data_IF_028980537261
#
_entry.id   IF_028980537261
#
_cell.length_a   1.000
_cell.length_b   1.000
_cell.length_c   1.000
_cell.angle_alpha   90.00
_cell.angle_beta   90.00
_cell.angle_gamma   90.00
#
_symmetry.space_group_name_H-M   'P 1'
#
loop_
_entity.id
_entity.type
_entity.pdbx_description
1 polymer ?
#
# COMPACT_ATOMS: atom_id res chain seq x y z
N UNK A 1 -15.19 6.93 1.04
CA UNK A 1 -15.30 7.16 1.91
C UNK A 1 -16.91 6.50 2.17
N UNK A 2 -17.72 7.68 1.88
CA UNK A 2 -19.21 7.07 2.20
C UNK A 2 -19.77 5.60 1.66
N UNK A 3 -19.49 5.51 0.44
CA UNK A 3 -19.75 4.08 0.21
C UNK A 3 -19.55 2.92 1.96
N UNK A 4 -17.77 3.23 2.43
CA UNK A 4 -17.56 2.66 3.62
C UNK A 4 -18.39 2.77 4.66
N UNK A 5 -18.68 4.11 4.82
CA UNK A 5 -19.94 4.56 6.19
C UNK A 5 -21.41 4.05 5.97
N UNK A 6 -21.55 3.55 5.10
CA UNK A 6 -23.07 3.17 4.49
C UNK A 6 -22.84 1.65 4.84
N UNK A 7 -21.56 0.68 4.94
CA UNK A 7 -21.18 -0.22 5.22
C UNK A 7 -21.38 -0.22 6.50
N UNK A 8 -21.16 0.41 7.59
CA UNK A 8 -20.95 0.30 8.88
C UNK A 8 -19.76 1.06 9.50
N UNK A 9 -18.29 1.35 8.44
CA UNK A 9 -17.16 1.54 8.78
C UNK A 9 -17.26 2.99 9.38
N UNK A 10 -16.47 3.01 10.60
CA UNK A 10 -16.53 3.84 11.56
C UNK A 10 -15.12 4.84 10.77
N UNK A 11 -13.97 4.22 10.65
CA UNK A 11 -12.64 4.63 10.24
C UNK A 11 -12.46 4.52 8.28
N UNK A 12 -11.56 5.02 7.45
CA UNK A 12 -11.41 5.14 6.24
C UNK A 12 -10.13 5.06 6.01
N UNK A 13 -8.99 4.09 5.49
CA UNK A 13 -7.96 3.92 5.09
C UNK A 13 -7.68 4.81 3.80
N UNK A 14 -6.70 5.91 3.51
CA UNK A 14 -6.19 6.57 3.00
C UNK A 14 -4.88 6.69 2.71
N UNK A 15 -4.37 5.68 1.48
CA UNK A 15 -2.76 5.75 1.94
C UNK A 15 -2.21 6.58 0.70
N UNK A 16 -1.04 6.87 0.14
CA UNK A 16 -0.50 7.47 -1.16
C UNK A 16 -1.26 7.17 -2.30
N UNK A 17 -1.52 7.96 -3.12
CA UNK A 17 -2.01 8.01 -4.29
C UNK A 17 -3.06 7.23 -4.72
N UNK A 18 -4.15 7.37 -3.84
CA UNK A 18 -5.26 6.73 -3.36
C UNK A 18 -6.16 6.71 -4.54
N UNK A 19 -6.87 5.96 -5.71
CA UNK A 19 -7.94 5.93 -6.22
C UNK A 19 -6.78 6.80 -7.60
N UNK A 20 -5.62 6.93 -7.74
CA UNK A 20 -5.19 7.64 -8.82
C UNK A 20 -4.84 6.61 -9.87
N UNK A 21 -4.24 7.29 -11.03
CA UNK A 21 -3.72 7.07 -12.02
C UNK A 21 -2.35 7.56 -12.92
N UNK A 22 -1.29 7.11 -12.85
CA UNK A 22 -0.11 7.53 -13.48
C UNK A 22 0.23 8.62 -12.26
N UNK A 23 0.65 9.73 -13.02
CA UNK A 23 1.04 11.18 -12.28
C UNK A 23 0.23 12.33 -12.64
N UNK A 24 -1.54 11.82 -12.81
CA UNK A 24 -2.50 12.84 -12.90
C UNK A 24 -2.65 13.62 -11.65
N UNK A 25 -2.67 13.29 -10.68
CA UNK A 25 -3.09 13.83 -9.36
C UNK A 25 -1.94 13.77 -8.33
N UNK A 26 -1.54 14.73 -7.37
CA UNK A 26 -0.60 14.85 -6.45
C UNK A 26 -0.57 14.19 -5.51
N UNK A 27 0.48 13.18 -4.87
CA UNK A 27 0.45 11.71 -4.03
C UNK A 27 -0.50 11.72 -2.90
N UNK A 28 -1.07 12.87 -2.24
CA UNK A 28 -1.84 13.14 -0.82
C UNK A 28 -3.46 13.67 -1.51
N UNK A 29 -3.12 14.15 -2.86
CA UNK A 29 -4.32 14.90 -3.20
C UNK A 29 -6.02 14.44 -2.26
N UNK A 30 -5.96 12.92 -2.39
CA UNK A 30 -6.72 12.31 -2.37
C UNK A 30 -7.24 11.96 -0.60
N UNK A 31 -6.00 12.37 0.62
CA UNK A 31 -6.17 12.59 1.44
C UNK A 31 -6.84 14.24 2.09
N UNK A 32 -6.24 14.99 1.21
CA UNK A 32 -5.94 16.54 1.49
C UNK A 32 -7.81 16.93 0.96
N UNK A 33 -8.19 16.10 0.37
CA UNK A 33 -9.91 16.26 -0.17
C UNK A 33 -10.91 16.43 1.26
N UNK A 34 -10.02 15.56 2.32
CA UNK A 34 -11.49 15.37 3.38
C UNK A 34 -11.40 16.47 4.04
N UNK A 35 -9.96 17.60 3.76
CA UNK A 35 -11.03 18.68 4.92
C UNK A 35 -11.56 19.67 4.14
N UNK A 36 -12.46 19.52 3.01
CA UNK A 36 -13.34 20.10 1.99
C UNK A 36 -14.89 19.20 3.05
N UNK A 37 -14.96 18.08 3.51
CA UNK A 37 -15.89 17.50 4.56
C UNK A 37 -16.05 17.31 5.71
N UNK A 38 -15.50 18.09 6.64
CA UNK A 38 -15.13 17.27 7.86
C UNK A 38 -16.67 16.88 8.22
N UNK A 39 -17.72 16.48 7.68
CA UNK A 39 -19.34 16.11 8.57
C UNK A 39 -19.52 14.87 8.05
N UNK A 40 -18.50 14.55 6.71
CA UNK A 40 -18.72 13.14 6.10
C UNK A 40 -19.11 11.89 6.95
N UNK A 41 -19.02 12.17 8.27
CA UNK A 41 -19.67 10.48 9.49
C UNK A 41 -18.48 9.66 9.31
N UNK A 42 -17.27 9.82 8.40
CA UNK A 42 -16.09 8.82 8.60
C UNK A 42 -15.23 9.64 8.86
N UNK A 43 -14.32 8.76 9.63
CA UNK A 43 -12.99 9.18 10.41
C UNK A 43 -11.86 9.01 9.13
N UNK A 44 -11.20 9.82 8.07
CA UNK A 44 -10.07 9.45 7.44
C UNK A 44 -8.94 8.89 8.08
N UNK A 45 -8.28 8.24 7.63
CA UNK A 45 -7.27 7.85 8.35
C UNK A 45 -5.84 7.48 7.32
N UNK A 46 -5.48 8.63 7.04
CA UNK A 46 -4.05 9.19 6.37
C UNK A 46 -3.05 8.45 6.65
N UNK A 47 -2.36 7.13 5.82
CA UNK A 47 -1.69 6.46 5.66
C UNK A 47 -0.08 6.94 4.70
N UNK A 48 0.57 6.73 5.16
CA UNK A 48 2.11 7.63 4.17
C UNK A 48 2.54 6.48 3.57
N UNK A 49 3.44 6.28 2.83
CA UNK A 49 3.82 5.42 2.23
C UNK A 49 4.50 4.42 2.76
N UNK A 50 4.49 3.39 2.55
CA UNK A 50 5.41 1.87 3.39
C UNK A 50 5.95 1.23 2.74
N UNK A 51 7.30 0.38 3.41
CA UNK A 51 8.23 0.10 2.81
C UNK A 51 9.00 -1.17 3.70
N UNK A 52 9.77 -2.42 3.56
CA UNK A 52 10.63 -3.08 4.49
C UNK A 52 11.61 -2.91 4.17
N UNK A 53 11.95 -2.59 5.85
CA UNK A 53 13.45 -1.79 6.30
C UNK A 53 14.03 -3.40 6.62
N UNK A 54 15.46 -3.54 5.92
CA UNK A 54 16.15 -4.76 6.31
C UNK A 54 17.01 -4.12 7.61
N UNK A 55 16.82 -3.44 8.18
CA UNK A 55 17.75 -3.17 9.43
C UNK A 55 16.74 -3.16 10.60
N UNK A 56 15.29 -3.00 10.43
CA UNK A 56 14.17 -2.86 11.18
C UNK A 56 13.68 -3.96 11.08
N UNK A 57 14.42 -4.78 9.81
CA UNK A 57 14.04 -6.27 9.80
C UNK A 57 11.88 -6.36 9.85
N UNK A 58 10.69 -4.92 9.05
CA UNK A 58 10.14 -4.89 9.02
C UNK A 58 9.40 -3.96 8.39
N UNK A 59 8.03 -4.25 8.26
CA UNK A 59 7.30 -3.48 7.24
C UNK A 59 7.18 -1.86 8.10
N UNK A 60 8.14 -1.02 7.62
CA UNK A 60 7.97 0.48 8.65
C UNK A 60 7.35 2.02 7.32
N UNK A 61 7.82 2.72 8.07
CA UNK A 61 7.58 4.09 7.35
C UNK A 61 8.19 4.92 7.38
N UNK A 62 8.71 5.85 7.33
CA UNK A 62 9.53 7.26 7.26
C UNK A 62 9.53 7.78 8.57
N UNK A 63 8.24 7.56 9.10
CA UNK A 63 7.86 8.22 10.58
C UNK A 63 8.01 7.68 11.65
N UNK A 64 8.45 6.18 11.23
CA UNK A 64 9.02 5.69 12.67
C UNK A 64 10.31 4.47 11.88
N UNK A 65 11.01 4.67 11.36
CA UNK A 65 12.30 3.98 10.53
C UNK A 65 13.40 5.07 9.98
N UNK A 66 14.78 5.31 11.35
CA UNK A 66 15.41 6.70 11.05
C UNK A 66 16.38 5.81 10.26
N UNK A 67 16.59 4.94 9.30
CA UNK A 67 17.27 4.08 8.41
C UNK A 67 17.49 5.06 7.08
N UNK A 68 18.64 5.32 6.42
CA UNK A 68 18.53 5.59 5.14
C UNK A 68 18.09 4.69 3.98
N UNK A 69 17.73 5.11 2.65
CA UNK A 69 16.52 4.12 1.67
C UNK A 69 17.44 3.34 1.00
N UNK A 70 18.68 3.31 1.11
CA UNK A 70 19.53 2.02 0.77
C UNK A 70 19.08 0.75 1.62
N UNK A 71 18.54 1.14 2.63
CA UNK A 71 17.88 -0.18 4.17
C UNK A 71 16.55 -0.72 3.45
N UNK A 72 15.59 0.37 2.76
CA UNK A 72 14.19 0.72 2.52
C UNK A 72 14.10 -0.29 0.99
N UNK A 73 13.28 -1.35 1.06
CA UNK A 73 13.00 -1.86 -0.02
C UNK A 73 11.61 -1.61 -0.51
N UNK A 74 11.13 -0.44 -1.34
CA UNK A 74 10.04 -0.25 -1.83
C UNK A 74 8.95 -1.23 -2.10
N UNK A 75 7.87 -1.23 -1.88
CA UNK A 75 6.72 -2.08 -2.54
C UNK A 75 6.08 -1.32 -3.46
N UNK A 76 6.79 -2.35 -4.76
CA UNK A 76 5.97 -2.04 -5.94
C UNK A 76 5.41 -3.37 -6.74
N UNK A 77 3.88 -3.08 -7.35
CA UNK A 77 3.29 -3.69 -7.79
C UNK A 77 3.92 -4.49 -9.05
N UNK A 78 4.50 -3.78 -9.57
CA UNK A 78 4.86 -4.03 -10.83
C UNK A 78 6.19 -5.31 -11.07
N UNK A 79 6.73 -4.97 -10.15
CA UNK A 79 8.27 -5.13 -9.41
C UNK A 79 7.52 -7.21 -8.96
N UNK A 80 7.10 -6.86 -8.28
CA UNK A 80 6.34 -8.09 -7.65
C UNK A 80 5.68 -9.21 -8.29
N UNK A 81 4.74 -8.41 -9.40
CA UNK A 81 4.24 -9.35 -10.58
C UNK A 81 5.77 -9.52 -11.77
N UNK A 82 6.82 -9.01 -11.55
CA UNK A 82 7.56 -9.63 -12.79
C UNK A 82 8.67 -10.62 -11.81
N UNK A 83 9.00 -10.19 -10.32
CA UNK A 83 9.52 -11.20 -9.67
C UNK A 83 8.35 -12.57 -9.34
N UNK A 84 7.28 -12.89 -9.66
CA UNK A 84 6.79 -14.00 -9.13
C UNK A 84 6.66 -14.77 -10.31
N UNK A 85 6.53 -13.98 -11.20
CA UNK A 85 6.33 -14.43 -12.89
C UNK A 85 7.54 -15.19 -13.40
N UNK A 86 8.46 -14.58 -12.49
CA UNK A 86 10.07 -15.29 -13.07
C UNK A 86 10.56 -16.19 -12.26
N UNK A 87 9.54 -16.39 -10.70
CA UNK A 87 9.49 -17.64 -9.79
C UNK A 87 10.41 -17.25 -8.49
N UNK A 88 10.55 -15.94 -8.44
CA UNK A 88 11.61 -15.71 -7.60
C UNK A 88 10.81 -15.82 -6.38
N UNK A 89 11.44 -15.43 -5.50
CA UNK A 89 11.30 -15.53 -3.79
C UNK A 89 11.17 -14.18 -3.02
N UNK A 90 10.04 -13.53 -2.52
CA UNK A 90 10.16 -12.44 -2.14
C UNK A 90 9.59 -11.58 -0.65
N UNK A 91 10.19 -13.20 0.53
CA UNK A 91 9.88 -13.43 1.64
C UNK A 91 9.81 -12.09 2.46
N UNK A 92 10.59 -11.26 1.96
CA UNK A 92 10.38 -9.60 2.95
C UNK A 92 9.39 -9.02 2.75
N UNK A 93 8.52 -8.84 1.16
CA UNK A 93 7.60 -8.30 0.61
C UNK A 93 6.87 -8.86 0.62
N UNK A 94 6.15 -10.22 0.30
CA UNK A 94 4.96 -11.29 0.46
C UNK A 94 4.93 -12.08 1.27
N UNK A 95 4.13 -12.65 1.66
CA UNK A 95 4.04 -13.86 2.44
C UNK A 95 4.23 -14.79 1.89
N UNK A 96 5.18 -15.92 1.93
CA UNK A 96 5.46 -17.07 1.48
C UNK A 96 3.84 -18.30 1.06
N UNK A 97 3.16 -18.12 2.20
CA UNK A 97 1.54 -18.80 1.63
C UNK A 97 0.75 -18.35 0.79
N UNK A 98 0.86 -16.68 0.64
CA UNK A 98 0.25 -15.69 -0.08
C UNK A 98 0.69 -16.16 -1.69
N UNK A 99 1.99 -15.74 -1.79
CA UNK A 99 2.58 -16.06 -2.69
C UNK A 99 2.62 -17.26 -3.57
N UNK A 100 2.50 -18.62 -2.62
CA UNK A 100 1.90 -20.09 -3.02
C UNK A 100 0.56 -20.03 -3.75
N UNK A 101 -0.11 -19.41 -2.69
CA UNK A 101 -1.60 -19.37 -3.59
C UNK A 101 -1.66 -18.51 -4.93
N UNK A 102 -0.89 -17.12 -4.79
CA UNK A 102 -1.04 -16.23 -6.38
C UNK A 102 -0.26 -17.70 -7.28
N UNK A 103 1.09 -18.05 -7.29
CA UNK A 103 1.82 -18.71 -8.15
C UNK A 103 0.78 -20.37 -8.38
N UNK A 104 -0.16 -20.68 -7.66
CA UNK A 104 -1.05 -21.99 -7.98
C UNK A 104 -2.15 -21.49 -9.13
N UNK A 105 -2.09 -20.11 -9.73
CA UNK A 105 -2.91 -19.80 -10.45
C UNK A 105 -2.31 -19.81 -12.01
N UNK A 106 -3.18 -20.39 -13.31
CA UNK A 106 -3.01 -20.54 -14.36
C UNK A 106 -1.96 -19.08 -15.21
N UNK A 107 -2.70 -17.94 -14.39
CA UNK A 107 -2.88 -16.87 -15.17
C UNK A 107 -3.34 -15.54 -14.09
N UNK A 108 -2.15 -15.37 -13.08
CA UNK A 108 -2.44 -14.70 -11.81
C UNK A 108 -2.38 -12.93 -11.79
N UNK A 109 -2.13 -12.69 -12.65
CA UNK A 109 -1.68 -10.92 -13.36
C UNK A 109 -2.69 -10.59 -14.56
N UNK A 110 -3.59 -11.17 -15.04
CA UNK A 110 -4.32 -10.75 -16.69
C UNK A 110 -5.59 -10.90 -16.07
#
# INVERSE_FOLDING_TARGET
AIIRKNFGCTHFVVGRDHAGVGDFYPPYAAQQIFDEFPDLGVTPLAFPSVFFCTRCNGMVNEKICPHSIEYCLKISGTKIREAISKGEELNELIRPEVAKVVKSWRNPFV
#
